data_IF_974449097258
#
_entry.id   IF_974449097258
#
_cell.length_a   1.000
_cell.length_b   1.000
_cell.length_c   1.000
_cell.angle_alpha   90.00
_cell.angle_beta   90.00
_cell.angle_gamma   90.00
#
_symmetry.space_group_name_H-M   'P 1'
#
loop_
_entity.id
_entity.type
_entity.pdbx_description
1 polymer ?
#
# COMPACT_ATOMS: atom_id res chain seq x y z
N UNK A 1 9.54 10.12 -19.08
CA UNK A 1 10.23 8.60 -19.11
C UNK A 1 9.53 7.72 -18.83
N UNK A 2 9.40 6.73 -19.52
CA UNK A 2 8.33 5.94 -20.17
C UNK A 2 6.99 5.70 -19.60
N UNK A 3 5.94 6.15 -20.31
CA UNK A 3 4.97 5.79 -19.45
C UNK A 3 4.34 3.95 -19.45
N UNK A 4 4.98 3.29 -19.69
CA UNK A 4 4.92 1.95 -20.40
C UNK A 4 4.74 0.74 -19.40
N UNK A 5 5.19 0.42 -18.17
CA UNK A 5 6.04 -0.22 -17.29
C UNK A 5 4.76 -1.11 -16.39
N UNK A 6 3.30 -0.68 -16.29
CA UNK A 6 2.29 -1.14 -15.82
C UNK A 6 1.31 -0.69 -16.38
N UNK A 7 0.02 -1.25 -16.23
CA UNK A 7 -1.11 -1.07 -17.07
C UNK A 7 -1.96 -0.84 -16.01
N UNK A 8 -1.80 -0.63 -14.61
CA UNK A 8 -2.54 0.22 -13.59
C UNK A 8 -1.95 0.28 -12.60
N UNK A 9 -2.10 1.68 -12.08
CA UNK A 9 -1.56 2.33 -10.35
C UNK A 9 -2.71 2.19 -9.67
N UNK A 10 -2.43 1.32 -8.71
CA UNK A 10 -3.73 1.19 -7.35
C UNK A 10 -3.37 1.79 -6.18
N UNK A 11 -3.73 2.67 -5.32
CA UNK A 11 -3.26 3.04 -4.80
C UNK A 11 -4.15 3.08 -2.91
N UNK A 12 -3.46 2.38 -2.17
CA UNK A 12 -4.06 1.74 -0.96
C UNK A 12 -3.93 2.41 0.28
N UNK A 13 -3.86 2.46 1.30
CA UNK A 13 -4.18 3.55 2.35
C UNK A 13 -3.89 3.04 4.02
N UNK A 14 -3.02 2.42 4.41
CA UNK A 14 -3.09 1.16 5.85
C UNK A 14 -3.10 2.85 7.00
N UNK A 15 -4.38 2.14 7.30
CA UNK A 15 -5.13 2.85 8.61
C UNK A 15 -4.84 2.06 10.18
N UNK A 16 -5.28 2.77 11.24
CA UNK A 16 -5.06 2.16 12.67
C UNK A 16 -4.70 3.09 13.85
N UNK A 17 -4.16 2.53 14.42
CA UNK A 17 -3.61 3.08 16.28
C UNK A 17 -1.77 3.29 16.17
N UNK A 18 -1.38 3.81 16.82
CA UNK A 18 -0.44 3.80 17.01
C UNK A 18 0.59 2.45 17.43
N UNK A 19 1.19 1.46 16.59
CA UNK A 19 1.86 0.85 17.39
C UNK A 19 1.31 -0.62 16.60
N UNK A 20 0.06 -0.30 15.91
CA UNK A 20 -0.99 -1.71 15.31
C UNK A 20 -0.44 -2.47 14.79
N UNK A 21 1.02 -1.78 14.09
CA UNK A 21 2.04 -2.57 12.88
C UNK A 21 1.65 -2.13 11.77
N UNK A 22 1.29 -1.03 11.29
CA UNK A 22 1.10 -0.78 9.68
C UNK A 22 2.07 -0.91 9.07
N UNK A 23 3.27 -0.24 9.28
CA UNK A 23 4.27 -0.39 9.00
C UNK A 23 5.23 -1.79 8.75
N UNK A 24 5.15 -2.49 9.77
CA UNK A 24 5.60 -3.75 9.75
C UNK A 24 4.78 -4.31 8.43
N UNK A 25 3.56 -4.28 8.35
CA UNK A 25 2.40 -5.04 7.67
C UNK A 25 3.30 -4.62 6.05
N UNK A 26 3.53 -3.69 5.71
CA UNK A 26 3.58 -2.91 4.78
C UNK A 26 5.11 -3.14 4.14
N UNK A 27 6.23 -3.15 5.51
CA UNK A 27 7.52 -3.62 4.77
C UNK A 27 7.44 -5.20 4.65
N UNK A 28 6.76 -5.94 5.69
CA UNK A 28 7.19 -7.05 5.15
C UNK A 28 6.20 -7.72 3.49
N UNK A 29 5.49 -6.76 3.14
CA UNK A 29 4.61 -7.67 1.93
C UNK A 29 5.55 -7.03 0.29
N UNK A 30 6.17 -5.36 0.62
CA UNK A 30 7.02 -4.99 -0.49
C UNK A 30 8.76 -5.87 -0.05
N UNK A 31 8.90 -5.71 0.56
CA UNK A 31 10.71 -5.97 1.24
C UNK A 31 10.31 -7.10 1.73
N UNK A 32 9.93 -8.00 2.07
CA UNK A 32 9.81 -9.75 3.15
C UNK A 32 10.84 -9.30 3.96
N UNK A 33 10.72 -8.28 4.68
CA UNK A 33 11.32 -7.67 6.31
C UNK A 33 10.62 -7.31 7.04
N UNK A 34 11.23 -8.05 8.83
CA UNK A 34 10.57 -7.49 9.87
C UNK A 34 11.70 -6.70 10.68
N UNK A 35 11.10 -5.72 10.88
CA UNK A 35 12.19 -4.86 11.54
C UNK A 35 11.58 -5.56 13.44
N UNK A 36 12.21 -5.83 14.23
CA UNK A 36 11.48 -5.77 15.78
C UNK A 36 12.01 -4.88 16.25
N UNK A 37 12.41 -3.92 15.98
CA UNK A 37 12.74 -2.34 17.06
C UNK A 37 11.26 -1.58 16.40
N UNK A 38 10.35 -0.96 17.69
CA UNK A 38 9.46 0.15 17.02
C UNK A 38 9.85 1.28 16.86
N UNK A 39 9.68 1.56 15.76
CA UNK A 39 9.71 2.85 14.89
C UNK A 39 8.73 3.60 14.61
N UNK A 40 7.92 4.56 15.35
CA UNK A 40 6.88 5.22 14.86
C UNK A 40 7.10 5.70 13.69
N UNK A 41 6.35 5.67 12.76
CA UNK A 41 5.40 6.53 11.57
C UNK A 41 5.48 8.09 11.78
N UNK A 42 5.91 9.11 11.21
CA UNK A 42 6.16 10.53 11.69
C UNK A 42 5.64 11.05 10.31
N UNK A 43 4.21 11.00 10.44
CA UNK A 43 3.01 12.16 9.76
C UNK A 43 3.19 11.12 8.42
N UNK A 44 3.51 10.66 7.30
CA UNK A 44 3.02 10.04 6.50
C UNK A 44 4.26 9.26 5.87
N UNK A 45 4.16 8.56 5.49
CA UNK A 45 5.43 7.41 4.29
C UNK A 45 5.02 6.76 3.47
N UNK A 46 5.64 6.20 2.63
CA UNK A 46 4.90 5.41 1.53
C UNK A 46 6.27 4.53 0.46
N UNK A 47 5.26 3.70 0.32
CA UNK A 47 6.29 2.13 -0.30
C UNK A 47 5.60 1.79 -1.64
N UNK A 48 5.91 1.28 -2.19
CA UNK A 48 5.87 0.76 -3.75
C UNK A 48 5.65 -0.85 -3.72
N UNK A 49 5.10 -1.35 -4.79
CA UNK A 49 5.06 -2.66 -5.52
C UNK A 49 5.22 -3.20 -6.71
N UNK A 50 5.62 -3.79 -7.59
CA UNK A 50 5.03 -4.06 -8.62
C UNK A 50 4.54 -5.75 -8.33
N UNK A 51 3.26 -5.67 -8.89
CA UNK A 51 2.82 -7.04 -9.22
C UNK A 51 2.17 -7.42 -10.35
N UNK A 52 1.84 -8.88 -10.73
CA UNK A 52 0.50 -9.19 -11.77
C UNK A 52 -0.16 -9.82 -11.50
N UNK A 53 -1.60 -9.11 -11.62
CA UNK A 53 -2.27 -9.77 -10.77
C UNK A 53 -3.04 -10.34 -12.27
N UNK A 54 -3.99 -11.95 -11.75
CA UNK A 54 -4.01 -13.10 -12.88
C UNK A 54 -5.64 -13.30 -12.40
N UNK A 55 -6.91 -12.46 -12.92
CA UNK A 55 -8.27 -12.75 -12.48
C UNK A 55 -8.43 -14.21 -12.82
N UNK A 56 -8.99 -15.00 -12.64
CA UNK A 56 -9.80 -16.30 -13.23
C UNK A 56 -11.17 -16.21 -13.47
N UNK A 57 -11.58 -16.87 -14.50
CA UNK A 57 -12.45 -16.64 -15.37
C UNK A 57 -13.70 -17.44 -14.50
N UNK A 58 -14.92 -17.50 -14.92
CA UNK A 58 -16.22 -18.59 -13.73
C UNK A 58 -15.53 -19.68 -14.63
N UNK A 59 -15.24 -19.93 -15.59
CA UNK A 59 -14.63 -21.16 -16.09
C UNK A 59 -13.62 -21.71 -15.37
N UNK A 60 -13.25 -21.23 -14.63
CA UNK A 60 -11.57 -21.57 -13.93
C UNK A 60 -10.60 -21.34 -15.34
N UNK A 61 -10.43 -20.78 -16.34
CA UNK A 61 -9.73 -19.89 -17.50
C UNK A 61 -8.66 -18.48 -16.59
N UNK A 62 -7.51 -18.52 -16.83
CA UNK A 62 -6.75 -17.67 -16.17
C UNK A 62 -6.51 -16.39 -17.54
N UNK A 63 -7.18 -15.50 -16.83
CA UNK A 63 -7.20 -14.13 -17.78
C UNK A 63 -5.90 -13.16 -18.27
N UNK A 64 -5.53 -12.62 -18.79
CA UNK A 64 -4.39 -12.49 -19.14
C UNK A 64 -3.87 -11.37 -18.01
N UNK A 65 -2.51 -11.50 -17.88
CA UNK A 65 -1.76 -11.09 -16.28
C UNK A 65 -2.05 -9.40 -16.81
N UNK A 66 -2.94 -8.88 -15.68
CA UNK A 66 -2.41 -7.49 -15.56
C UNK A 66 -1.50 -6.76 -14.60
N UNK A 67 -0.44 -5.76 -15.16
CA UNK A 67 0.74 -5.04 -14.31
C UNK A 67 -0.16 -4.52 -13.50
N UNK A 68 0.02 -4.16 -12.43
CA UNK A 68 -0.17 -3.56 -11.53
C UNK A 68 1.17 -2.61 -10.80
N UNK A 69 1.17 -1.39 -10.22
CA UNK A 69 1.98 -0.50 -9.86
C UNK A 69 0.92 -0.17 -8.69
N UNK A 70 1.98 -1.13 -7.41
CA UNK A 70 0.78 -0.47 -5.99
C UNK A 70 1.59 0.34 -5.33
N UNK A 71 0.74 1.55 -4.59
CA UNK A 71 1.53 2.55 -3.58
C UNK A 71 0.38 2.59 -2.09
N UNK A 72 1.38 1.85 -1.95
CA UNK A 72 0.79 1.76 -0.38
C UNK A 72 0.99 2.50 0.28
N UNK A 73 0.05 3.46 0.97
CA UNK A 73 0.79 4.80 1.93
C UNK A 73 0.23 4.55 3.41
N UNK A 74 1.55 4.33 4.64
CA UNK A 74 1.73 4.15 5.65
C UNK A 74 1.39 5.44 6.14
N UNK A 75 0.09 5.17 7.23
CA UNK A 75 -0.12 6.84 8.04
C UNK A 75 0.08 6.77 9.42
N UNK A 76 0.81 7.75 10.10
CA UNK A 76 1.05 7.94 11.47
C UNK A 76 -0.46 7.68 12.30
N UNK A 77 -0.49 6.68 13.36
CA UNK A 77 -1.57 6.40 14.39
C UNK A 77 -1.44 7.03 15.70
N UNK A 78 -0.61 8.48 15.36
CA UNK A 78 -0.63 8.86 16.24
C UNK A 78 -1.73 10.26 16.07
N UNK A 79 -2.70 10.94 16.97
CA UNK A 79 -3.51 11.91 16.73
C UNK A 79 -3.14 13.48 16.10
N UNK A 80 -2.17 13.44 16.81
CA UNK A 80 -1.33 14.81 16.31
C UNK A 80 -1.03 14.68 14.81
N UNK A 81 -0.87 13.65 14.16
CA UNK A 81 -1.00 13.42 12.51
C UNK A 81 -2.33 13.31 12.14
N UNK A 82 -3.36 13.34 12.60
CA UNK A 82 -5.12 13.22 12.31
C UNK A 82 -5.47 13.71 10.94
N UNK A 83 -4.81 15.10 10.91
CA UNK A 83 -5.31 16.27 9.87
C UNK A 83 -4.57 15.72 8.64
N UNK A 84 -3.41 15.46 9.03
CA UNK A 84 -2.15 15.08 7.59
C UNK A 84 -3.16 14.38 6.96
N UNK A 85 -3.51 12.67 7.92
CA UNK A 85 -3.64 11.60 7.31
C UNK A 85 -4.78 11.22 6.76
N UNK A 86 -5.93 12.49 6.89
CA UNK A 86 -7.18 12.57 6.58
C UNK A 86 -7.02 13.26 4.51
N UNK A 87 -5.92 14.20 4.77
CA UNK A 87 -6.21 14.68 3.46
C UNK A 87 -5.23 13.26 2.29
N UNK A 88 -4.82 12.22 2.86
CA UNK A 88 -4.55 11.23 2.23
C UNK A 88 -6.26 10.32 1.74
N UNK A 89 -7.02 10.38 2.27
CA UNK A 89 -8.35 10.03 1.59
C UNK A 89 -9.32 9.90 0.91
N UNK A 90 -8.58 11.04 0.34
CA UNK A 90 -9.41 11.69 -1.22
C UNK A 90 -8.90 11.05 -2.72
N UNK A 91 -7.86 10.14 -2.10
CA UNK A 91 -6.82 9.59 -3.18
C UNK A 91 -6.55 8.12 -2.82
N UNK A 92 -7.17 7.53 -2.20
CA UNK A 92 -7.00 6.46 -1.65
C UNK A 92 -8.46 5.19 -2.56
N UNK A 93 -7.79 4.24 -3.18
CA UNK A 93 -9.08 3.35 -3.68
C UNK A 93 -9.36 2.38 -2.84
N UNK A 94 -8.44 2.24 -1.43
CA UNK A 94 -8.92 1.20 -0.30
C UNK A 94 -8.41 1.43 0.72
N UNK A 95 -8.46 0.73 1.80
CA UNK A 95 -7.80 1.19 3.26
C UNK A 95 -7.78 -0.20 3.57
#
# INVERSE_FOLDING_TARGET
MSDGDYDYLIKFLALGDSGVGKTSVLYQYTDGKFNSKFITTVGIDFREKRVVYRASGPDGATGRGQRIHLQLWDTAGQERFRSLTTAFFRDAMGF
#
